data_IF_670193335629
#
_entry.id   IF_670193335629
#
_cell.length_a   1.000
_cell.length_b   1.000
_cell.length_c   1.000
_cell.angle_alpha   90.00
_cell.angle_beta   90.00
_cell.angle_gamma   90.00
#
_symmetry.space_group_name_H-M   'P 1'
#
loop_
_entity.id
_entity.type
_entity.pdbx_description
1 polymer ?
#
# COMPACT_ATOMS: atom_id res chain seq x y z
N UNK A 1 53.68 32.53 -44.90
CA UNK A 1 54.84 31.52 -45.52
C UNK A 1 54.48 30.07 -45.23
N UNK A 2 54.20 29.67 -45.89
CA UNK A 2 54.93 28.56 -46.82
C UNK A 2 55.97 27.77 -45.84
N UNK A 3 56.11 25.82 -46.43
CA UNK A 3 55.48 25.06 -46.79
C UNK A 3 55.93 23.85 -47.00
N UNK A 4 55.55 22.75 -46.98
CA UNK A 4 56.44 21.62 -47.54
C UNK A 4 56.34 20.58 -45.73
N UNK A 5 55.98 19.36 -45.91
CA UNK A 5 55.74 18.50 -46.59
C UNK A 5 56.45 17.31 -47.05
N UNK A 6 55.92 15.88 -46.81
CA UNK A 6 56.16 14.65 -47.52
C UNK A 6 55.41 14.00 -47.03
N UNK A 7 54.29 13.28 -48.00
CA UNK A 7 54.48 13.10 -49.42
C UNK A 7 54.76 11.25 -48.41
N UNK A 8 54.50 9.90 -48.97
CA UNK A 8 53.89 9.13 -49.89
C UNK A 8 53.30 7.75 -49.81
N UNK A 9 51.88 7.66 -50.33
CA UNK A 9 51.40 6.35 -51.04
C UNK A 9 51.58 5.34 -49.95
N UNK A 10 50.45 4.27 -49.72
CA UNK A 10 49.72 3.62 -50.70
C UNK A 10 48.28 3.02 -50.27
N UNK A 11 46.95 3.24 -50.49
CA UNK A 11 46.04 2.93 -51.44
C UNK A 11 45.99 1.35 -51.35
N UNK A 12 44.15 1.67 -51.22
CA UNK A 12 43.83 -0.01 -51.16
C UNK A 12 42.37 0.23 -50.42
N UNK A 13 41.00 0.79 -50.60
CA UNK A 13 40.23 0.15 -50.82
C UNK A 13 39.15 -0.45 -51.69
N UNK A 14 37.78 -0.78 -51.63
CA UNK A 14 36.80 -1.24 -50.97
C UNK A 14 36.06 -2.44 -50.00
N UNK A 15 35.59 -2.52 -49.07
CA UNK A 15 33.93 -3.40 -48.49
C UNK A 15 33.64 -4.74 -49.16
N UNK A 16 33.57 -5.07 -47.32
CA UNK A 16 32.64 -5.84 -47.39
C UNK A 16 32.23 -5.57 -45.53
N UNK A 17 31.11 -5.40 -45.49
CA UNK A 17 30.37 -5.35 -44.18
C UNK A 17 30.35 -6.74 -43.21
N UNK A 18 30.55 -6.25 -41.86
CA UNK A 18 29.71 -7.49 -40.94
C UNK A 18 30.17 -6.61 -39.46
N UNK A 19 29.08 -6.74 -38.70
CA UNK A 19 28.45 -5.97 -37.69
C UNK A 19 29.11 -6.17 -36.30
N UNK A 20 29.69 -5.18 -35.47
CA UNK A 20 30.41 -4.66 -34.53
C UNK A 20 30.32 -5.56 -33.26
N UNK A 21 31.07 -5.95 -32.81
CA UNK A 21 31.15 -6.40 -31.34
C UNK A 21 31.43 -5.49 -30.67
N UNK A 22 30.45 -4.77 -29.92
CA UNK A 22 30.54 -3.51 -28.80
C UNK A 22 29.34 -2.72 -28.78
N UNK A 23 27.99 -3.53 -28.17
CA UNK A 23 27.39 -2.32 -27.89
C UNK A 23 26.78 -3.14 -26.68
N UNK A 24 27.21 -2.85 -25.93
CA UNK A 24 26.72 -3.41 -24.54
C UNK A 24 26.27 -2.11 -23.45
N UNK A 25 24.94 -2.40 -23.35
CA UNK A 25 24.28 -1.29 -22.99
C UNK A 25 23.48 -0.34 -23.36
N UNK A 26 21.87 -0.95 -23.41
CA UNK A 26 20.67 -0.14 -24.12
C UNK A 26 20.20 0.10 -22.75
N UNK A 27 20.05 0.99 -22.28
CA UNK A 27 18.95 1.27 -21.32
C UNK A 27 17.68 1.75 -22.01
N UNK A 28 16.63 0.88 -21.76
CA UNK A 28 15.28 1.30 -21.82
C UNK A 28 14.61 2.21 -20.95
N UNK A 29 14.89 3.15 -20.90
CA UNK A 29 13.83 4.49 -20.11
C UNK A 29 13.05 4.68 -21.11
N UNK A 30 11.59 4.59 -20.44
CA UNK A 30 10.06 5.53 -21.65
C UNK A 30 9.13 4.09 -21.91
N UNK A 31 8.71 3.77 -20.54
CA UNK A 31 7.24 3.83 -20.57
C UNK A 31 6.63 3.16 -19.28
N UNK A 32 6.49 4.17 -18.75
CA UNK A 32 5.54 4.26 -17.51
C UNK A 32 4.16 4.06 -17.22
N UNK A 33 3.72 3.42 -18.12
CA UNK A 33 2.63 2.61 -17.90
C UNK A 33 2.45 1.85 -16.71
N UNK A 34 2.19 2.44 -15.18
CA UNK A 34 1.96 1.96 -13.88
C UNK A 34 1.07 0.30 -14.63
N UNK A 35 1.37 -0.49 -13.93
CA UNK A 35 -0.02 -1.44 -13.71
C UNK A 35 -0.93 -1.63 -13.23
N UNK A 36 -1.92 -1.60 -13.78
CA UNK A 36 -3.53 -1.27 -13.45
C UNK A 36 -3.22 -2.07 -11.82
N UNK A 37 -3.70 -1.53 -10.87
CA UNK A 37 -3.63 -1.79 -9.78
C UNK A 37 -4.94 -2.94 -9.37
N UNK A 38 -3.69 -4.27 -9.22
CA UNK A 38 -4.58 -5.34 -8.92
C UNK A 38 -6.46 -4.66 -8.71
N UNK A 39 -7.72 -5.21 -9.35
CA UNK A 39 -9.24 -5.37 -9.39
C UNK A 39 -9.26 -5.99 -8.64
N UNK A 40 -9.97 -5.98 -7.30
CA UNK A 40 -11.16 -6.92 -6.53
C UNK A 40 -11.38 -8.22 -7.21
N UNK A 41 -10.23 -9.08 -7.51
CA UNK A 41 -10.66 -10.11 -8.17
C UNK A 41 -9.84 -11.21 -7.69
N UNK A 42 -8.42 -10.70 -7.10
CA UNK A 42 -7.99 -12.01 -6.51
C UNK A 42 -8.35 -13.01 -5.16
N UNK A 43 -9.56 -12.89 -4.17
CA UNK A 43 -9.56 -13.56 -4.06
C UNK A 43 -10.73 -15.20 -4.67
N UNK A 44 -11.07 -14.61 -6.03
CA UNK A 44 -11.62 -15.91 -7.14
C UNK A 44 -10.27 -16.59 -7.55
N UNK A 45 -8.98 -16.61 -7.52
CA UNK A 45 -7.96 -17.12 -7.98
C UNK A 45 -7.43 -18.15 -6.89
N UNK A 46 -7.90 -18.20 -5.66
CA UNK A 46 -7.27 -19.16 -4.52
C UNK A 46 -8.51 -19.70 -4.84
N UNK A 47 -9.95 -19.84 -5.35
CA UNK A 47 -10.80 -20.79 -5.02
C UNK A 47 -11.19 -21.62 -6.40
N UNK A 48 -10.26 -20.94 -7.76
CA UNK A 48 -10.01 -21.45 -8.82
C UNK A 48 -8.64 -22.63 -9.01
N UNK A 49 -7.92 -22.51 -7.92
CA UNK A 49 -6.65 -23.50 -7.96
C UNK A 49 -7.18 -24.48 -7.14
N UNK A 50 -8.32 -24.24 -5.97
CA UNK A 50 -8.89 -25.60 -5.28
C UNK A 50 -9.82 -26.45 -6.17
N UNK A 51 -10.66 -26.38 -6.88
CA UNK A 51 -11.01 -27.03 -7.68
C UNK A 51 -9.78 -27.69 -8.72
N UNK A 52 -8.90 -27.25 -9.45
CA UNK A 52 -8.26 -28.28 -10.34
C UNK A 52 -7.40 -29.36 -9.57
N UNK A 53 -7.89 -29.66 -8.01
CA UNK A 53 -7.46 -30.89 -7.21
C UNK A 53 -7.77 -31.95 -7.64
N UNK A 54 -8.11 -32.50 -8.56
CA UNK A 54 -8.62 -34.09 -8.99
C UNK A 54 -8.45 -34.02 -10.94
N UNK A 55 -6.82 -34.39 -10.75
CA UNK A 55 -7.04 -35.57 -11.89
C UNK A 55 -5.48 -35.97 -12.10
N UNK A 56 -4.50 -35.64 -11.33
CA UNK A 56 -3.41 -36.16 -11.52
C UNK A 56 -2.96 -36.78 -9.62
N UNK A 57 -3.52 -38.04 -10.09
CA UNK A 57 -4.17 -39.70 -9.23
C UNK A 57 -1.69 -39.36 -9.55
N UNK A 58 -0.70 -38.53 -8.38
CA UNK A 58 0.26 -38.82 -8.37
C UNK A 58 0.81 -40.42 -7.77
N UNK A 59 1.42 -41.06 -8.84
CA UNK A 59 1.69 -42.52 -8.77
C UNK A 59 2.39 -42.85 -7.75
N UNK A 60 1.95 -43.54 -6.61
CA UNK A 60 2.42 -44.03 -5.47
C UNK A 60 3.47 -45.06 -5.89
N UNK A 61 5.33 -44.24 -5.70
CA UNK A 61 5.94 -45.08 -6.47
C UNK A 61 6.14 -46.17 -4.80
N UNK A 62 6.07 -47.74 -5.35
CA UNK A 62 6.17 -48.23 -3.73
C UNK A 62 7.49 -48.33 -3.85
N UNK A 63 7.51 -47.95 -2.38
CA UNK A 63 9.07 -47.59 -1.42
C UNK A 63 9.57 -48.51 -1.41
N UNK A 64 10.37 -49.21 -1.79
CA UNK A 64 11.09 -50.53 -0.88
C UNK A 64 11.67 -50.09 0.26
N UNK A 65 11.35 -51.54 1.38
CA UNK A 65 11.46 -51.92 2.41
C UNK A 65 12.62 -51.21 2.62
N UNK A 66 13.52 -51.53 2.30
CA UNK A 66 15.55 -50.57 2.41
C UNK A 66 15.02 -49.84 2.34
N UNK A 67 14.55 -48.42 1.41
CA UNK A 67 14.92 -47.34 1.38
C UNK A 67 13.84 -46.56 2.41
N UNK A 68 12.83 -47.10 3.19
CA UNK A 68 11.83 -46.88 3.86
C UNK A 68 12.82 -47.29 5.54
N UNK A 69 13.16 -48.01 5.46
CA UNK A 69 14.76 -48.16 6.59
C UNK A 69 15.24 -47.34 6.67
N UNK A 70 15.92 -46.95 5.75
CA UNK A 70 16.92 -45.62 5.31
C UNK A 70 16.48 -44.38 5.64
N UNK A 71 15.19 -43.90 5.22
CA UNK A 71 14.64 -42.25 5.51
C UNK A 71 14.11 -42.86 6.80
N UNK A 72 13.40 -43.54 7.97
CA UNK A 72 13.15 -43.60 9.27
C UNK A 72 14.87 -43.50 10.01
N UNK A 73 15.79 -43.81 9.36
CA UNK A 73 16.96 -43.64 9.96
C UNK A 73 17.61 -42.18 9.50
N UNK A 74 17.15 -40.97 9.03
CA UNK A 74 17.47 -39.82 8.29
C UNK A 74 17.25 -39.01 9.70
N UNK A 75 18.33 -38.07 9.54
CA UNK A 75 18.35 -36.63 10.23
C UNK A 75 17.15 -35.89 9.72
N UNK A 76 16.49 -35.96 8.76
CA UNK A 76 15.77 -35.24 7.92
C UNK A 76 13.98 -35.54 7.97
N UNK A 77 14.19 -36.51 8.84
CA UNK A 77 12.66 -36.60 9.51
C UNK A 77 11.26 -35.54 9.79
N UNK A 78 10.02 -36.09 10.05
CA UNK A 78 8.97 -35.07 10.14
C UNK A 78 9.11 -33.96 11.18
N UNK A 79 10.07 -35.01 12.45
CA UNK A 79 10.47 -33.25 13.32
C UNK A 79 11.58 -32.95 13.19
N UNK A 80 12.28 -32.59 12.15
CA UNK A 80 13.29 -32.05 11.45
C UNK A 80 12.76 -30.66 10.66
N UNK A 81 11.60 -31.55 10.10
CA UNK A 81 10.71 -30.02 9.05
C UNK A 81 9.72 -29.17 9.73
N UNK A 82 9.70 -29.47 10.56
CA UNK A 82 8.68 -28.89 12.28
C UNK A 82 9.94 -27.49 12.45
N UNK A 83 11.12 -28.46 13.04
CA UNK A 83 12.35 -27.08 13.37
C UNK A 83 12.82 -26.15 12.63
N UNK A 84 13.32 -26.82 11.47
CA UNK A 84 13.77 -26.09 10.61
C UNK A 84 13.19 -25.23 9.36
N UNK A 85 12.12 -26.10 8.85
CA UNK A 85 11.03 -25.27 8.06
C UNK A 85 10.36 -24.14 8.42
N UNK A 86 10.48 -23.95 10.06
CA UNK A 86 9.64 -22.54 10.42
C UNK A 86 11.03 -21.74 10.71
N UNK A 87 12.06 -21.89 10.17
CA UNK A 87 13.39 -21.84 10.17
C UNK A 87 13.67 -20.15 8.72
N UNK A 88 13.39 -21.42 7.76
CA UNK A 88 13.45 -21.13 6.02
C UNK A 88 12.48 -19.71 5.76
N UNK A 89 12.38 -19.12 5.77
CA UNK A 89 12.17 -17.71 5.16
C UNK A 89 11.75 -18.47 3.60
N UNK A 90 10.97 -18.60 3.56
CA UNK A 90 10.36 -19.01 2.12
C UNK A 90 10.47 -17.71 1.22
N UNK A 91 10.35 -16.96 1.84
CA UNK A 91 10.48 -15.76 0.99
C UNK A 91 11.66 -14.64 0.64
N UNK A 92 12.31 -14.32 -0.44
CA UNK A 92 12.99 -13.37 -1.05
C UNK A 92 13.46 -11.90 0.14
N UNK A 93 14.54 -11.75 0.25
CA UNK A 93 14.61 -10.59 1.03
C UNK A 93 14.17 -9.60 0.40
N UNK A 94 13.92 -9.22 -0.85
CA UNK A 94 13.22 -8.22 -1.68
C UNK A 94 11.40 -8.18 -1.12
N UNK A 95 10.92 -9.14 -1.26
CA UNK A 95 9.69 -9.71 -1.00
C UNK A 95 9.78 -9.73 0.57
N UNK A 96 10.09 -9.80 1.50
CA UNK A 96 9.87 -9.42 3.00
C UNK A 96 10.48 -7.87 3.18
N UNK A 97 10.96 -7.40 2.34
CA UNK A 97 11.08 -5.82 2.24
C UNK A 97 9.46 -5.02 2.41
N UNK A 98 9.41 -5.83 1.36
CA UNK A 98 8.27 -5.28 0.30
C UNK A 98 6.94 -5.33 1.66
N UNK A 99 6.85 -6.52 2.15
CA UNK A 99 6.06 -6.65 3.35
C UNK A 99 6.27 -5.68 4.50
N UNK A 100 6.94 -6.15 5.12
CA UNK A 100 7.53 -4.85 6.42
C UNK A 100 7.45 -3.63 5.90
N UNK A 101 7.13 -3.21 4.57
CA UNK A 101 7.00 -1.84 3.97
C UNK A 101 4.94 -1.79 4.27
N UNK A 102 4.65 -2.65 3.58
CA UNK A 102 3.17 -2.73 3.56
C UNK A 102 2.92 -2.87 5.34
N UNK A 103 2.81 -3.90 5.79
CA UNK A 103 2.60 -4.12 7.46
C UNK A 103 2.76 -2.05 8.23
N UNK A 104 4.22 -1.83 7.70
CA UNK A 104 4.60 -0.12 8.83
C UNK A 104 3.47 0.90 7.80
N UNK A 105 3.15 0.41 6.34
CA UNK A 105 1.64 1.61 5.54
C UNK A 105 0.39 1.25 6.54
N UNK A 106 0.14 0.34 7.06
CA UNK A 106 -1.42 -0.35 8.15
C UNK A 106 -1.44 0.65 9.01
N UNK A 107 0.27 1.39 9.71
CA UNK A 107 0.17 1.96 10.63
C UNK A 107 0.67 3.34 10.74
N UNK A 108 0.68 4.23 11.58
CA UNK A 108 1.77 5.40 11.53
C UNK A 108 3.38 5.07 12.45
N UNK A 109 3.11 4.18 12.98
CA UNK A 109 4.06 3.94 13.44
C UNK A 109 4.51 3.94 15.36
N UNK A 110 5.17 3.41 16.30
CA UNK A 110 4.76 3.21 17.15
C UNK A 110 5.03 4.86 18.17
N UNK A 111 5.66 5.32 17.62
CA UNK A 111 5.88 6.71 17.86
C UNK A 111 4.47 7.69 18.12
N UNK A 112 3.54 7.19 16.93
CA UNK A 112 2.38 7.50 17.26
C UNK A 112 1.08 6.29 17.74
N UNK A 113 1.38 5.65 18.72
CA UNK A 113 0.94 4.14 19.79
C UNK A 113 0.23 3.66 18.14
N UNK A 114 0.57 3.33 17.14
CA UNK A 114 0.13 2.76 16.19
C UNK A 114 -0.91 3.27 15.49
N UNK A 115 -1.37 4.51 15.18
CA UNK A 115 -2.47 5.06 14.69
C UNK A 115 -2.73 3.94 13.41
N UNK A 116 -3.74 3.28 13.39
CA UNK A 116 -4.13 2.68 12.03
C UNK A 116 -4.84 3.68 11.27
N UNK A 117 -4.49 3.51 9.39
CA UNK A 117 -4.84 3.61 8.14
C UNK A 117 -6.64 3.54 8.05
N UNK A 118 -7.41 4.05 8.97
CA UNK A 118 -8.57 4.09 8.46
C UNK A 118 -9.01 4.13 7.10
N UNK A 119 -9.89 3.44 6.53
CA UNK A 119 -10.25 3.33 5.13
C UNK A 119 -11.20 4.94 4.92
N UNK A 120 -11.14 5.78 4.07
CA UNK A 120 -11.80 6.93 3.76
C UNK A 120 -13.34 6.08 3.13
N UNK A 121 -14.23 5.87 4.45
CA UNK A 121 -15.24 6.22 3.61
C UNK A 121 -16.48 7.38 3.32
N UNK A 122 -17.06 7.60 2.40
CA UNK A 122 -17.95 8.39 1.85
C UNK A 122 -17.95 9.54 3.18
N UNK A 123 -18.96 8.92 3.93
CA UNK A 123 -19.42 9.93 5.66
C UNK A 123 -18.37 10.46 6.03
N UNK A 124 -16.66 9.45 5.94
CA UNK A 124 -15.57 10.62 6.83
C UNK A 124 -15.00 11.00 6.14
N UNK A 125 -14.82 10.83 4.23
CA UNK A 125 -14.42 12.17 3.47
C UNK A 125 -15.03 13.48 3.68
N UNK A 126 -16.49 13.34 3.90
CA UNK A 126 -17.15 14.61 3.89
C UNK A 126 -17.31 14.95 5.63
N UNK A 127 -16.69 14.51 6.24
CA UNK A 127 -16.46 15.31 7.58
C UNK A 127 -14.97 16.08 7.69
N UNK A 128 -14.14 15.60 7.20
CA UNK A 128 -12.56 15.44 6.73
C UNK A 128 -13.00 16.57 5.73
N UNK A 129 -13.41 16.62 4.81
CA UNK A 129 -13.91 17.92 4.47
C UNK A 129 -14.37 19.50 4.82
N UNK A 130 -15.33 18.92 5.45
CA UNK A 130 -15.94 19.77 6.70
C UNK A 130 -14.60 20.21 7.46
N UNK A 131 -14.01 19.25 8.00
CA UNK A 131 -12.93 20.16 9.34
C UNK A 131 -12.34 21.06 8.15
N UNK A 132 -11.96 20.90 6.96
CA UNK A 132 -11.24 21.78 5.80
C UNK A 132 -11.77 22.77 5.63
N UNK A 133 -13.09 23.21 5.73
CA UNK A 133 -13.54 23.99 5.74
C UNK A 133 -13.95 24.92 6.53
N UNK A 134 -13.84 24.54 7.99
CA UNK A 134 -14.20 25.29 9.29
C UNK A 134 -14.33 26.50 9.31
N UNK A 135 -13.42 27.49 8.26
CA UNK A 135 -13.41 28.73 8.36
C UNK A 135 -14.30 29.32 7.60
N UNK A 136 -15.35 28.95 7.08
CA UNK A 136 -16.58 29.17 6.03
C UNK A 136 -17.55 29.05 6.99
N UNK A 137 -17.89 27.84 7.94
CA UNK A 137 -18.49 27.84 8.76
C UNK A 137 -19.16 28.64 9.55
N UNK A 138 -18.78 29.19 10.44
CA UNK A 138 -19.05 30.42 11.62
C UNK A 138 -18.05 31.79 11.12
N UNK A 139 -19.22 32.52 10.63
CA UNK A 139 -18.72 34.09 10.38
C UNK A 139 -17.60 35.02 11.78
N UNK A 140 -17.90 33.91 12.99
CA UNK A 140 -17.34 34.85 14.02
C UNK A 140 -16.14 34.27 14.38
N UNK A 141 -15.96 32.74 14.36
CA UNK A 141 -14.78 31.71 14.72
C UNK A 141 -13.52 32.28 13.39
N UNK A 142 -12.33 33.01 13.49
CA UNK A 142 -11.38 32.78 12.96
C UNK A 142 -10.20 31.88 13.22
N UNK A 143 -10.29 30.73 12.20
CA UNK A 143 -9.46 29.34 12.53
C UNK A 143 -7.90 29.51 11.98
N UNK A 144 -6.71 28.90 12.54
CA UNK A 144 -5.98 28.88 11.64
C UNK A 144 -5.74 28.25 10.23
N UNK A 145 -5.51 28.83 9.29
CA UNK A 145 -5.78 28.15 7.66
C UNK A 145 -4.59 26.89 7.89
N UNK A 146 -4.95 26.15 7.31
CA UNK A 146 -4.59 24.22 7.10
C UNK A 146 -3.68 24.40 6.23
N UNK A 147 -2.75 23.76 6.33
CA UNK A 147 -1.27 23.61 5.85
C UNK A 147 -1.04 22.47 4.64
N UNK A 148 -1.85 22.15 4.69
CA UNK A 148 -2.44 20.69 3.70
C UNK A 148 -3.68 20.84 3.23
N UNK A 149 -3.61 20.84 1.59
CA UNK A 149 -5.17 20.59 0.91
C UNK A 149 -5.09 19.17 0.90
N UNK A 150 -4.66 17.85 0.75
CA UNK A 150 -5.09 16.54 0.88
C UNK A 150 -4.95 16.21 2.29
N UNK A 151 -6.12 15.31 2.38
CA UNK A 151 -6.97 14.37 3.63
C UNK A 151 -6.04 13.91 3.89
N UNK A 152 -5.92 13.35 4.94
CA UNK A 152 -4.99 12.55 6.06
C UNK A 152 -5.12 11.33 6.02
N UNK A 153 -4.69 10.73 5.30
CA UNK A 153 -4.08 9.23 5.87
C UNK A 153 -4.49 8.35 6.64
N UNK A 154 -3.88 8.94 8.13
CA UNK A 154 -4.20 7.97 9.01
C UNK A 154 -5.16 9.44 10.08
N UNK A 155 -5.80 8.78 10.46
CA UNK A 155 -7.22 9.35 11.12
C UNK A 155 -7.85 8.53 11.68
N UNK A 156 -8.65 8.93 13.27
CA UNK A 156 -9.44 8.28 13.67
C UNK A 156 -10.65 8.68 14.65
N UNK A 157 -11.38 8.70 14.00
CA UNK A 157 -13.39 9.41 14.89
C UNK A 157 -13.45 8.79 16.21
N UNK A 158 -13.13 9.86 16.95
CA UNK A 158 -13.46 9.58 18.66
C UNK A 158 -14.98 10.29 18.93
N UNK A 159 -15.55 10.15 19.74
CA UNK A 159 -17.02 10.87 20.67
C UNK A 159 -16.04 11.19 21.95
N UNK A 160 -16.56 12.54 22.18
CA UNK A 160 -16.15 13.03 23.39
C UNK A 160 -17.31 12.50 24.59
N UNK A 161 -16.59 12.38 25.39
CA UNK A 161 -17.39 11.94 26.88
C UNK A 161 -17.83 12.89 28.10
N UNK A 162 -18.72 13.00 28.32
CA UNK A 162 -19.19 14.19 28.91
C UNK A 162 -18.48 14.06 30.57
N UNK A 163 -17.45 15.11 30.95
CA UNK A 163 -17.09 15.37 32.18
C UNK A 163 -18.69 15.05 33.22
N UNK A 164 -18.61 14.35 34.33
CA UNK A 164 -19.56 14.65 35.47
C UNK A 164 -19.88 15.59 36.29
N UNK A 165 -18.91 16.52 36.05
CA UNK A 165 -18.89 17.65 37.09
C UNK A 165 -19.97 19.10 35.92
N UNK A 166 -20.10 19.14 34.88
CA UNK A 166 -20.66 20.02 34.11
C UNK A 166 -22.18 18.66 33.20
N UNK A 167 -23.07 19.25 34.29
CA UNK A 167 -24.28 18.38 33.24
C UNK A 167 -24.97 19.85 32.36
N UNK A 168 -25.00 20.90 32.62
CA UNK A 168 -26.47 21.42 32.19
C UNK A 168 -25.37 22.43 30.85
N UNK A 169 -23.93 22.48 30.90
CA UNK A 169 -23.88 23.94 29.94
C UNK A 169 -23.09 22.63 28.47
N UNK A 170 -22.05 22.25 29.04
CA UNK A 170 -21.48 21.60 28.01
C UNK A 170 -22.03 19.76 27.44
N UNK A 171 -22.57 19.48 28.19
CA UNK A 171 -23.61 18.30 28.06
C UNK A 171 -24.68 18.68 26.43
N UNK A 172 -24.82 17.60 25.82
CA UNK A 172 -25.46 17.41 24.82
C UNK A 172 -26.51 16.25 24.91
N UNK A 173 -28.22 16.27 24.62
CA UNK A 173 -28.94 16.08 25.14
C UNK A 173 -28.80 14.32 24.19
N UNK A 174 -29.59 13.56 24.31
CA UNK A 174 -29.32 12.40 23.34
C UNK A 174 -30.22 12.49 22.24
N UNK A 175 -31.36 13.23 22.02
CA UNK A 175 -31.53 13.65 20.81
C UNK A 175 -30.74 14.22 19.99
N UNK A 176 -29.82 15.38 20.61
CA UNK A 176 -29.41 15.83 19.48
C UNK A 176 -27.66 15.45 18.98
N UNK A 177 -27.40 14.33 20.08
CA UNK A 177 -25.96 13.71 19.54
C UNK A 177 -26.36 12.83 18.30
N UNK A 178 -25.07 13.35 17.31
CA UNK A 178 -25.69 12.58 15.68
C UNK A 178 -24.50 11.57 15.64
N UNK A 179 -24.20 10.83 14.51
CA UNK A 179 -23.59 9.62 14.36
C UNK A 179 -22.35 10.31 13.75
N UNK A 180 -22.03 11.45 12.59
CA UNK A 180 -21.27 11.75 12.34
C UNK A 180 -21.53 13.33 12.51
N UNK A 181 -20.12 14.43 12.09
CA UNK A 181 -20.20 15.86 12.43
C UNK A 181 -20.93 16.75 11.69
N UNK A 182 -21.15 15.86 10.12
CA UNK A 182 -21.66 17.25 9.16
C UNK A 182 -23.44 16.65 9.60
N UNK A 183 -23.79 15.35 10.02
CA UNK A 183 -25.01 15.41 10.85
C UNK A 183 -25.49 15.92 11.96
N UNK A 184 -24.53 16.80 12.41
CA UNK A 184 -24.95 17.45 13.48
C UNK A 184 -25.22 18.78 13.24
N UNK A 185 -23.93 19.39 12.10
CA UNK A 185 -24.22 20.70 11.55
C UNK A 185 -25.51 21.15 10.47
N UNK A 186 -25.96 20.06 10.11
CA UNK A 186 -27.25 20.22 9.00
C UNK A 186 -28.42 19.90 10.19
N UNK A 187 -28.37 19.30 11.26
CA UNK A 187 -29.44 19.74 12.35
C UNK A 187 -29.42 21.04 12.99
N UNK A 188 -28.60 21.62 13.34
CA UNK A 188 -28.15 23.18 13.78
C UNK A 188 -29.21 24.00 13.34
N UNK A 189 -30.24 24.05 13.72
CA UNK A 189 -31.40 25.27 13.47
C UNK A 189 -30.75 26.98 13.00
N UNK A 190 -29.84 27.28 14.43
CA UNK A 190 -28.83 28.29 13.94
C UNK A 190 -28.25 28.53 13.32
N UNK A 191 -27.45 27.65 12.36
CA UNK A 191 -26.58 27.93 11.65
C UNK A 191 -27.64 28.27 10.06
N UNK A 192 -28.11 26.83 10.23
CA UNK A 192 -29.25 27.66 8.77
C UNK A 192 -30.31 28.79 8.86
N UNK A 193 -30.42 29.09 9.85
CA UNK A 193 -31.05 30.84 9.51
C UNK A 193 -30.10 31.81 9.37
N UNK A 194 -29.25 31.53 9.79
CA UNK A 194 -27.91 32.68 9.98
C UNK A 194 -27.16 32.25 8.41
N UNK A 195 -27.82 31.85 7.53
CA UNK A 195 -27.21 31.31 5.76
C UNK A 195 -28.16 31.59 5.44
N UNK A 196 -29.59 31.80 5.60
CA UNK A 196 -30.91 32.46 5.21
C UNK A 196 -30.80 33.77 5.17
N UNK A 197 -30.44 34.27 6.03
CA UNK A 197 -30.35 35.79 6.15
C UNK A 197 -29.47 36.84 5.56
N UNK A 198 -28.49 36.28 5.10
CA UNK A 198 -26.89 36.46 3.90
C UNK A 198 -27.42 36.06 2.62
#
# INVERSE_FOLDING_TARGET
>A
MRDLGNAISRGFEPTTSKLNADDFYVLDAGNDEMPPAPTLSDVELVDKLRDRKSNNKLDTTLIDERTQKLLDKAVCGPSFEKSYGETANLLGRRALKRLRKLEREKTKGHDWFDLPATELTEEAKADLELLQMRAAIDPLAFYRRNDRKVLPKYFQVGRIVDAPEDFYSSRIPKKERKRTLLDELLNDQRLTQSKREK
#
